data_IF_970301497694
#
_entry.id   IF_970301497694
#
_cell.length_a   1.000
_cell.length_b   1.000
_cell.length_c   1.000
_cell.angle_alpha   90.00
_cell.angle_beta   90.00
_cell.angle_gamma   90.00
#
_symmetry.space_group_name_H-M   'P 1'
#
loop_
_entity.id
_entity.type
_entity.pdbx_description
1 polymer ?
#
# COMPACT_ATOMS: atom_id res chain seq x y z
N UNK A 1 85.62 16.66 -28.41
CA UNK A 1 84.90 15.92 -27.90
C UNK A 1 84.36 16.16 -26.50
N UNK A 2 83.17 16.22 -26.75
CA UNK A 2 82.21 16.86 -25.67
C UNK A 2 81.89 15.81 -24.90
N UNK A 3 82.26 16.08 -23.75
CA UNK A 3 81.44 15.39 -22.36
C UNK A 3 80.56 15.77 -21.00
N UNK A 4 79.11 15.68 -21.20
CA UNK A 4 78.37 16.71 -20.57
C UNK A 4 77.90 15.90 -19.57
N UNK A 5 78.40 16.13 -18.08
CA UNK A 5 77.97 15.82 -17.04
C UNK A 5 76.39 15.87 -17.00
N UNK A 6 75.73 14.92 -16.39
CA UNK A 6 74.23 15.03 -16.13
C UNK A 6 74.35 15.29 -14.74
N UNK A 7 73.18 16.14 -14.33
CA UNK A 7 72.85 16.27 -12.96
C UNK A 7 72.05 15.33 -12.30
N UNK A 8 72.80 14.98 -11.14
CA UNK A 8 71.56 14.22 -10.19
C UNK A 8 70.62 14.90 -9.87
N UNK A 9 69.46 13.68 -9.98
CA UNK A 9 67.93 13.98 -9.50
C UNK A 9 68.00 14.09 -8.14
N UNK A 10 66.64 15.27 -7.58
CA UNK A 10 66.46 14.86 -6.20
C UNK A 10 65.29 13.44 -6.22
N UNK A 11 65.94 12.46 -4.71
CA UNK A 11 64.70 11.62 -3.83
C UNK A 11 64.07 12.62 -3.68
N UNK A 12 62.69 12.32 -4.62
CA UNK A 12 61.38 12.64 -3.95
C UNK A 12 60.78 11.71 -3.18
N UNK A 13 61.51 11.72 -1.66
CA UNK A 13 60.71 10.71 -0.72
C UNK A 13 59.26 11.31 -0.32
N UNK A 14 58.19 11.32 -0.79
CA UNK A 14 56.84 11.30 -0.83
C UNK A 14 56.46 10.42 1.18
N UNK A 15 55.94 11.60 1.69
CA UNK A 15 56.06 10.85 2.94
C UNK A 15 54.60 10.25 3.12
N UNK A 16 54.34 9.09 2.75
CA UNK A 16 52.86 8.15 2.91
C UNK A 16 52.83 8.63 4.24
N UNK A 17 51.99 9.92 4.38
CA UNK A 17 50.95 10.02 6.24
C UNK A 17 49.96 8.86 5.73
N UNK A 18 49.92 7.94 6.66
CA UNK A 18 48.92 6.81 7.14
C UNK A 18 47.67 7.51 8.11
N UNK A 19 47.24 8.52 7.35
CA UNK A 19 45.97 8.84 7.90
C UNK A 19 44.92 8.52 7.33
N UNK A 20 44.20 7.62 7.69
CA UNK A 20 43.14 6.68 7.55
C UNK A 20 41.89 7.54 7.46
N UNK A 21 41.51 8.08 6.22
CA UNK A 21 40.10 9.30 6.02
C UNK A 21 39.41 9.21 7.97
N UNK A 22 39.23 10.33 8.77
CA UNK A 22 38.40 9.63 9.30
C UNK A 22 36.99 9.81 8.71
N UNK A 23 36.54 8.75 8.98
CA UNK A 23 34.81 8.40 9.17
C UNK A 23 34.32 9.80 9.44
N UNK A 24 33.38 10.40 8.10
CA UNK A 24 32.31 11.41 8.74
C UNK A 24 31.76 11.35 9.89
N UNK A 25 31.83 12.14 10.64
CA UNK A 25 31.52 11.56 12.00
C UNK A 25 29.75 12.27 12.01
N UNK A 26 29.09 10.62 11.99
CA UNK A 26 27.51 10.52 12.20
C UNK A 26 27.19 12.07 12.59
N UNK A 27 26.75 13.02 12.13
CA UNK A 27 25.19 13.64 12.39
C UNK A 27 24.64 13.01 14.26
N UNK A 28 25.06 13.32 15.54
CA UNK A 28 24.11 12.85 16.26
C UNK A 28 22.29 12.77 16.01
N UNK A 29 21.92 11.41 16.58
CA UNK A 29 20.99 11.93 16.41
C UNK A 29 20.01 12.52 17.09
N UNK A 30 18.84 13.10 16.72
CA UNK A 30 18.00 13.68 17.99
C UNK A 30 17.89 12.81 19.25
N UNK A 31 17.98 14.14 20.00
CA UNK A 31 18.50 13.68 21.65
C UNK A 31 16.70 12.96 21.97
N UNK A 32 16.69 11.35 22.83
CA UNK A 32 15.67 11.13 23.12
C UNK A 32 14.70 11.61 24.27
N UNK A 33 13.72 11.77 22.99
CA UNK A 33 12.33 12.29 24.20
C UNK A 33 12.06 12.04 25.83
N UNK A 34 12.28 12.11 26.13
CA UNK A 34 12.47 11.94 28.12
C UNK A 34 11.42 13.06 28.78
N UNK A 35 10.64 12.27 28.91
CA UNK A 35 8.81 12.90 30.01
C UNK A 35 8.04 11.69 29.30
N UNK A 36 6.89 12.40 30.43
CA UNK A 36 5.48 11.33 30.13
C UNK A 36 4.77 11.83 28.87
N UNK A 37 4.13 11.01 28.43
CA UNK A 37 3.40 10.81 27.30
C UNK A 37 2.26 11.84 26.80
N UNK A 38 2.02 12.52 26.26
CA UNK A 38 0.86 13.69 25.61
C UNK A 38 0.72 13.64 23.94
N UNK A 39 -0.52 13.87 24.34
CA UNK A 39 -1.52 13.80 22.95
C UNK A 39 -0.62 15.39 21.54
N UNK A 40 -0.25 16.09 22.07
CA UNK A 40 0.74 16.74 21.54
C UNK A 40 1.82 16.04 20.51
N UNK A 41 2.32 15.11 21.16
CA UNK A 41 3.40 14.70 20.28
C UNK A 41 2.82 13.60 18.66
N UNK A 42 1.70 13.56 18.89
CA UNK A 42 0.96 13.02 17.68
C UNK A 42 2.01 13.95 16.54
N UNK A 43 1.74 15.76 16.57
CA UNK A 43 2.02 16.48 16.00
C UNK A 43 3.51 16.44 15.77
N UNK A 44 4.48 16.47 16.74
CA UNK A 44 5.72 15.96 15.96
C UNK A 44 6.27 15.26 15.01
N UNK A 45 5.33 14.68 14.21
CA UNK A 45 6.08 14.12 12.66
C UNK A 45 4.50 14.02 11.85
N UNK A 46 4.46 13.70 10.64
CA UNK A 46 3.43 13.31 9.75
C UNK A 46 2.92 11.79 10.57
N UNK A 47 4.05 11.32 10.20
CA UNK A 47 3.77 9.67 10.47
C UNK A 47 2.89 9.22 12.02
N UNK A 48 3.50 10.07 13.41
CA UNK A 48 2.82 9.23 14.22
C UNK A 48 1.61 9.83 14.42
N UNK A 49 0.80 11.14 13.96
CA UNK A 49 -0.68 11.10 13.00
C UNK A 49 -1.10 10.14 12.24
N UNK A 50 -0.97 9.91 11.39
CA UNK A 50 -1.19 8.97 10.14
C UNK A 50 -1.46 7.84 10.94
N UNK A 51 -0.71 7.53 11.33
CA UNK A 51 -0.47 5.84 12.11
C UNK A 51 -1.48 5.69 13.42
N UNK A 52 -1.29 6.73 14.12
CA UNK A 52 -2.38 7.02 15.34
C UNK A 52 -3.71 6.80 14.89
N UNK A 53 -4.11 7.70 13.81
CA UNK A 53 -5.32 7.63 13.03
C UNK A 53 -5.52 6.08 12.99
N UNK A 54 -4.89 6.01 12.15
CA UNK A 54 -5.10 4.47 11.26
C UNK A 54 -5.32 3.33 11.78
N UNK A 55 -4.56 3.55 13.48
CA UNK A 55 -4.89 2.37 14.00
C UNK A 55 -6.05 2.27 15.10
N UNK A 56 -6.52 3.41 14.95
CA UNK A 56 -8.49 3.80 15.50
C UNK A 56 -8.89 3.15 15.07
N UNK A 57 -8.79 3.80 13.48
CA UNK A 57 -9.79 3.20 12.33
C UNK A 57 -9.60 1.74 12.40
N UNK A 58 -8.45 0.97 12.15
CA UNK A 58 -8.42 -0.23 12.45
C UNK A 58 -9.18 -1.12 13.47
N UNK A 59 -8.65 -0.90 14.89
CA UNK A 59 -8.83 -0.97 16.29
C UNK A 59 -10.45 -0.90 16.07
N UNK A 60 -11.23 -0.18 15.57
CA UNK A 60 -12.92 0.01 15.43
C UNK A 60 -13.25 -0.59 14.55
N UNK A 61 -12.89 -0.83 13.27
CA UNK A 61 -13.21 -1.67 12.11
C UNK A 61 -12.97 -3.22 12.94
N UNK A 62 -12.07 -3.85 13.18
CA UNK A 62 -11.78 -5.19 13.81
C UNK A 62 -12.85 -5.27 15.00
N UNK A 63 -13.15 -4.65 16.03
CA UNK A 63 -13.78 -5.04 17.28
C UNK A 63 -15.38 -4.66 16.19
N UNK A 64 -15.80 -3.96 15.74
CA UNK A 64 -17.18 -3.97 14.88
C UNK A 64 -16.96 -5.64 14.14
N UNK A 65 -16.02 -5.49 13.58
CA UNK A 65 -16.41 -6.94 12.51
C UNK A 65 -16.51 -7.89 13.31
N UNK A 66 -15.70 -8.11 14.63
CA UNK A 66 -15.57 -9.25 16.04
C UNK A 66 -17.21 -9.24 16.07
N UNK A 67 -17.69 -8.51 16.34
CA UNK A 67 -18.84 -8.07 17.33
C UNK A 67 -20.28 -8.54 15.86
N UNK A 68 -19.92 -8.57 14.93
CA UNK A 68 -20.23 -8.81 13.32
C UNK A 68 -20.61 -10.21 13.73
N UNK A 69 -18.98 -10.69 13.71
CA UNK A 69 -19.11 -12.68 13.54
C UNK A 69 -19.38 -13.27 14.78
N UNK A 70 -20.03 -12.77 16.29
CA UNK A 70 -19.84 -13.45 17.10
C UNK A 70 -21.68 -13.29 16.86
N UNK A 71 -22.33 -12.12 16.49
CA UNK A 71 -23.99 -12.39 16.26
C UNK A 71 -24.30 -13.17 15.36
N UNK A 72 -23.53 -13.24 13.97
CA UNK A 72 -23.48 -14.41 12.89
C UNK A 72 -23.57 -15.82 13.52
N UNK A 73 -22.94 -15.85 14.78
CA UNK A 73 -22.58 -17.16 14.86
C UNK A 73 -23.24 -17.92 15.84
N UNK A 74 -24.08 -16.57 17.33
CA UNK A 74 -24.72 -16.99 18.05
C UNK A 74 -26.02 -16.05 18.07
N UNK A 75 -25.94 -15.25 17.43
CA UNK A 75 -27.42 -14.67 17.25
C UNK A 75 -27.80 -13.80 18.64
N UNK A 76 -26.45 -13.46 19.80
CA UNK A 76 -27.01 -12.79 21.17
C UNK A 76 -27.60 -11.47 20.72
N UNK A 77 -26.98 -11.02 19.61
CA UNK A 77 -27.01 -9.06 19.66
C UNK A 77 -28.33 -8.78 18.67
N UNK A 78 -28.93 -9.68 17.92
CA UNK A 78 -30.12 -9.32 16.88
C UNK A 78 -29.59 -7.84 15.90
N UNK A 79 -28.38 -7.78 15.53
CA UNK A 79 -27.36 -6.72 14.78
C UNK A 79 -28.26 -6.50 13.83
N UNK A 80 -29.13 -5.29 13.51
CA UNK A 80 -29.93 -4.66 12.17
C UNK A 80 -28.67 -3.90 11.70
N UNK A 81 -28.55 -4.05 10.17
CA UNK A 81 -27.67 -3.88 9.10
C UNK A 81 -28.96 -2.58 8.00
N UNK A 82 -28.33 -1.58 8.01
CA UNK A 82 -28.85 -0.78 7.22
C UNK A 82 -28.16 -0.48 5.86
N UNK A 83 -26.72 -1.20 5.92
CA UNK A 83 -25.93 -1.39 4.58
C UNK A 83 -25.21 -2.80 5.24
N UNK A 84 -25.27 -3.66 3.81
CA UNK A 84 -24.51 -4.94 3.64
C UNK A 84 -23.02 -5.10 4.78
N UNK A 85 -22.66 -5.97 5.48
CA UNK A 85 -21.98 -6.09 6.35
C UNK A 85 -20.31 -6.20 5.91
N UNK A 86 -20.82 -7.07 4.07
CA UNK A 86 -19.72 -7.52 3.48
C UNK A 86 -19.20 -5.58 2.86
N UNK A 87 -19.81 -5.28 2.28
CA UNK A 87 -19.35 -4.04 1.84
C UNK A 87 -18.89 -3.04 2.85
N UNK A 88 -19.63 -3.17 4.12
CA UNK A 88 -18.73 -2.28 5.08
C UNK A 88 -17.52 -2.15 5.43
N UNK A 89 -17.02 -4.12 5.97
CA UNK A 89 -15.96 -4.33 6.02
C UNK A 89 -14.94 -4.53 4.71
N UNK A 90 -15.15 -4.29 3.57
CA UNK A 90 -14.30 -4.66 2.77
C UNK A 90 -14.30 -2.95 2.80
N UNK A 91 -14.96 -2.19 2.38
CA UNK A 91 -14.96 -0.33 2.14
C UNK A 91 -13.68 -0.19 3.30
N UNK A 92 -13.57 -0.10 4.74
CA UNK A 92 -13.50 -0.14 5.86
C UNK A 92 -11.70 -0.99 5.61
N UNK A 93 -11.94 -1.81 5.13
CA UNK A 93 -10.12 -2.76 5.19
C UNK A 93 -9.36 -2.05 4.23
N UNK A 94 -9.92 -1.68 3.03
CA UNK A 94 -9.38 -1.51 1.81
C UNK A 94 -9.23 0.45 1.44
N UNK A 95 -10.29 1.33 2.18
CA UNK A 95 -9.88 2.59 1.93
C UNK A 95 -9.77 2.75 3.57
N UNK A 96 -10.00 2.86 4.66
CA UNK A 96 -10.21 2.85 6.01
C UNK A 96 -8.88 3.30 6.26
N UNK A 97 -8.37 2.23 6.95
CA UNK A 97 -6.95 2.40 7.69
C UNK A 97 -6.30 2.74 6.89
N UNK A 98 -5.57 2.09 5.62
CA UNK A 98 -4.92 1.64 5.39
C UNK A 98 -3.59 2.84 3.91
N UNK A 99 -5.18 4.12 3.52
CA UNK A 99 -5.04 4.97 3.49
C UNK A 99 -4.05 6.37 4.58
N UNK A 100 -4.25 6.39 5.60
CA UNK A 100 -4.09 6.56 6.54
C UNK A 100 -2.83 6.21 7.44
N UNK A 101 -2.37 4.97 6.97
CA UNK A 101 -0.85 4.80 7.01
C UNK A 101 -0.13 5.17 5.93
N UNK A 102 -0.51 5.04 4.86
CA UNK A 102 -0.04 5.74 3.78
C UNK A 102 0.18 7.62 4.00
N UNK A 103 -0.59 7.94 4.53
CA UNK A 103 -0.06 9.53 4.42
C UNK A 103 0.81 9.49 5.65
N UNK A 104 1.27 8.96 6.35
CA UNK A 104 2.56 8.87 7.46
C UNK A 104 3.79 8.60 6.57
N UNK A 105 3.33 7.93 5.49
CA UNK A 105 4.83 7.59 5.13
C UNK A 105 5.03 8.53 3.64
N UNK A 106 4.05 8.96 2.93
CA UNK A 106 3.70 9.61 2.29
C UNK A 106 4.52 11.19 2.66
N UNK A 107 4.17 11.67 3.48
CA UNK A 107 4.29 13.25 3.90
C UNK A 107 5.62 13.02 4.90
N UNK A 108 6.15 12.31 5.02
CA UNK A 108 7.46 12.17 5.87
C UNK A 108 8.66 11.64 4.67
N UNK A 109 8.26 10.59 3.92
CA UNK A 109 9.42 10.26 3.13
C UNK A 109 9.58 10.87 1.75
N UNK A 110 7.98 10.86 1.24
CA UNK A 110 7.60 11.81 -0.05
C UNK A 110 8.69 12.94 -0.13
N UNK A 111 8.57 14.23 0.87
CA UNK A 111 9.33 15.28 0.21
C UNK A 111 10.88 15.11 0.29
N UNK A 112 11.35 14.13 0.50
CA UNK A 112 12.72 13.44 1.09
C UNK A 112 13.14 12.91 -0.86
N UNK A 113 12.37 11.97 -1.37
CA UNK A 113 12.34 11.32 -2.62
C UNK A 113 11.92 12.35 -3.38
N UNK A 114 11.14 13.75 -3.47
CA UNK A 114 11.06 14.61 -4.73
C UNK A 114 11.76 15.80 -4.42
N UNK A 115 12.76 16.18 -3.13
CA UNK A 115 13.72 16.76 -2.96
C UNK A 115 12.91 18.52 -2.72
N UNK A 116 12.20 18.24 -1.94
CA UNK A 116 11.21 19.23 -1.62
C UNK A 116 11.09 19.59 0.28
N UNK A 117 10.78 20.64 0.71
CA UNK A 117 10.42 21.03 1.73
C UNK A 117 9.21 20.01 2.43
N UNK A 118 9.35 19.50 3.22
CA UNK A 118 8.42 19.14 4.25
C UNK A 118 7.16 19.96 4.44
N UNK A 119 5.94 19.43 4.43
CA UNK A 119 5.21 20.14 4.60
C UNK A 119 4.76 20.09 6.77
N UNK A 120 4.29 21.10 7.37
CA UNK A 120 4.34 20.67 8.47
C UNK A 120 2.97 20.09 8.90
N UNK A 121 2.61 19.17 10.07
CA UNK A 121 1.85 18.37 10.82
C UNK A 121 0.78 18.50 10.45
N UNK A 122 0.69 20.03 10.97
CA UNK A 122 -0.50 20.54 11.39
C UNK A 122 -1.33 21.05 9.95
N UNK A 123 -1.40 21.14 8.66
CA UNK A 123 -1.43 21.21 7.34
C UNK A 123 -2.39 19.24 7.06
N UNK A 124 -1.76 18.67 7.41
CA UNK A 124 -2.74 17.05 7.21
C UNK A 124 -3.75 16.74 8.39
N UNK A 125 -3.74 17.70 9.54
CA UNK A 125 -4.90 17.43 10.50
C UNK A 125 -6.33 17.41 10.30
N UNK A 126 -6.75 18.29 9.41
CA UNK A 126 -8.03 18.36 8.53
C UNK A 126 -8.27 17.16 7.58
N UNK A 127 -7.18 16.98 6.80
CA UNK A 127 -7.79 15.63 5.83
C UNK A 127 -7.60 14.14 6.60
N UNK A 128 -6.80 14.28 7.65
CA UNK A 128 -6.61 13.04 8.24
C UNK A 128 -8.00 12.86 9.51
N UNK A 129 -7.82 14.04 9.67
CA UNK A 129 -9.30 13.77 10.70
C UNK A 129 -10.91 13.74 9.73
N UNK A 130 -10.89 14.21 8.77
CA UNK A 130 -11.73 13.71 8.19
C UNK A 130 -11.93 12.24 7.16
N UNK A 131 -10.92 11.79 7.21
CA UNK A 131 -11.11 10.45 7.31
C UNK A 131 -11.11 9.22 8.40
N UNK A 132 -10.83 9.90 9.23
CA UNK A 132 -10.55 9.38 10.35
C UNK A 132 -12.44 9.34 11.25
N UNK A 133 -12.80 10.32 11.36
CA UNK A 133 -14.30 10.93 11.36
C UNK A 133 -15.49 10.37 10.68
N UNK A 134 -14.89 9.94 9.27
CA UNK A 134 -15.58 9.51 7.98
C UNK A 134 -16.10 7.93 8.07
N UNK A 135 -14.71 7.20 8.59
CA UNK A 135 -14.66 5.88 8.92
C UNK A 135 -15.61 5.42 10.49
N UNK A 136 -15.64 6.13 11.36
CA UNK A 136 -16.41 6.41 12.52
C UNK A 136 -18.10 6.44 12.31
N UNK A 137 -18.27 7.36 11.25
CA UNK A 137 -19.95 7.09 11.04
C UNK A 137 -20.21 6.34 9.87
N UNK A 138 -19.32 5.64 8.73
CA UNK A 138 -18.87 4.91 8.11
C UNK A 138 -19.94 3.50 8.76
N UNK A 139 -19.01 2.95 9.68
CA UNK A 139 -19.45 1.99 10.74
C UNK A 139 -20.71 1.64 11.60
N UNK A 140 -20.95 3.45 12.35
CA UNK A 140 -22.26 3.31 13.11
C UNK A 140 -23.13 3.37 11.94
N UNK A 141 -22.84 4.09 10.82
CA UNK A 141 -23.88 3.97 9.09
C UNK A 141 -24.26 2.86 8.85
N UNK A 142 -23.53 1.98 9.05
CA UNK A 142 -23.67 0.46 8.70
C UNK A 142 -25.37 -0.28 10.17
N UNK A 143 -25.55 -0.20 10.81
CA UNK A 143 -26.65 0.19 11.81
C UNK A 143 -27.72 0.79 11.85
N UNK A 144 -27.04 2.21 11.93
CA UNK A 144 -28.26 2.94 12.13
C UNK A 144 -28.54 3.79 10.89
N UNK A 145 -28.32 3.91 10.20
CA UNK A 145 -28.97 4.33 8.67
C UNK A 145 -27.78 4.38 7.52
N UNK A 146 -28.48 4.30 5.94
CA UNK A 146 -27.75 4.33 5.07
C UNK A 146 -27.06 5.66 5.08
N UNK A 147 -27.96 6.85 5.05
CA UNK A 147 -27.86 7.95 4.79
C UNK A 147 -26.15 8.71 5.93
N UNK A 148 -26.14 7.74 7.27
CA UNK A 148 -25.27 8.42 7.76
C UNK A 148 -24.03 7.39 7.61
N UNK A 149 -24.00 6.45 7.00
CA UNK A 149 -23.21 6.02 6.33
C UNK A 149 -22.50 5.91 4.82
N UNK A 150 -23.34 6.75 4.29
CA UNK A 150 -23.24 7.69 2.98
C UNK A 150 -22.27 9.21 3.43
N UNK A 151 -23.24 10.07 4.71
CA UNK A 151 -22.02 10.68 5.17
C UNK A 151 -20.77 10.41 5.43
N UNK A 152 -20.46 9.59 6.07
CA UNK A 152 -19.44 8.91 6.43
C UNK A 152 -17.89 9.00 5.26
N UNK A 153 -18.96 8.08 4.43
CA UNK A 153 -18.18 8.49 2.84
C UNK A 153 -17.98 8.96 2.21
N UNK A 154 -18.71 10.19 2.54
CA UNK A 154 -18.32 11.64 1.76
C UNK A 154 -17.17 12.31 2.47
N UNK A 155 -16.94 12.15 3.99
CA UNK A 155 -16.01 12.78 4.45
C UNK A 155 -14.63 12.08 4.22
N UNK A 156 -14.41 10.42 4.09
CA UNK A 156 -13.75 9.61 3.91
C UNK A 156 -12.90 10.29 2.76
N UNK A 157 -14.19 10.08 1.76
CA UNK A 157 -13.83 10.72 0.45
C UNK A 157 -13.04 12.26 0.19
N UNK A 158 -13.78 13.12 0.64
CA UNK A 158 -13.05 14.18 1.06
C UNK A 158 -11.67 14.47 1.56
N UNK A 159 -11.47 13.68 2.49
CA UNK A 159 -10.44 13.69 3.65
C UNK A 159 -9.13 13.41 2.62
N UNK A 160 -9.53 12.10 1.72
CA UNK A 160 -8.77 11.25 0.65
C UNK A 160 -7.83 11.95 -0.54
N UNK A 161 -8.95 13.14 -1.29
CA UNK A 161 -8.62 13.45 -2.09
C UNK A 161 -8.51 14.95 -1.59
N UNK A 162 -8.35 15.52 -0.43
CA UNK A 162 -7.41 16.43 0.07
C UNK A 162 -6.04 15.99 0.51
N UNK A 163 -5.82 15.05 0.62
CA UNK A 163 -4.31 14.34 1.29
C UNK A 163 -3.79 13.86 0.01
N UNK A 164 -4.27 13.75 -1.49
CA UNK A 164 -3.72 13.50 -2.21
C UNK A 164 -3.39 14.51 -3.27
N UNK A 165 -4.18 15.86 -3.02
CA UNK A 165 -4.21 16.99 -3.43
C UNK A 165 -2.79 17.50 -2.97
N UNK A 166 -2.35 17.77 -1.75
CA UNK A 166 -1.13 18.23 -0.86
C UNK A 166 -0.21 17.06 -1.19
N UNK A 167 0.12 15.40 -1.71
CA UNK A 167 0.67 14.72 -2.53
C UNK A 167 1.00 15.70 -3.74
N UNK A 168 -0.10 15.46 -4.35
CA UNK A 168 0.16 16.18 -6.16
C UNK A 168 0.93 17.40 -6.34
N UNK A 169 0.74 18.13 -5.16
CA UNK A 169 1.45 19.69 -4.95
C UNK A 169 3.03 19.64 -4.65
N UNK A 170 3.39 18.44 -3.97
CA UNK A 170 4.80 18.17 -3.55
C UNK A 170 5.17 17.82 -5.08
N UNK A 171 4.93 17.18 -5.80
CA UNK A 171 5.31 16.08 -7.39
C UNK A 171 5.44 17.34 -8.14
N UNK A 172 4.20 18.64 -8.12
CA UNK A 172 4.31 19.54 -8.86
C UNK A 172 5.55 20.43 -8.64
N UNK A 173 5.65 20.42 -7.37
CA UNK A 173 7.21 21.32 -6.76
C UNK A 173 8.07 20.86 -6.89
N UNK A 174 8.29 19.62 -7.13
CA UNK A 174 9.65 18.66 -7.83
C UNK A 174 10.55 19.29 -8.32
N UNK A 175 11.92 19.10 -8.49
CA UNK A 175 12.98 19.20 -9.92
C UNK A 175 13.67 18.24 -10.27
N UNK A 176 13.02 16.95 -9.54
CA UNK A 176 13.98 15.78 -9.67
C UNK A 176 13.58 15.12 -10.99
N UNK A 177 14.77 14.48 -11.73
CA UNK A 177 14.03 13.86 -13.43
C UNK A 177 13.36 12.27 -12.77
N UNK A 178 14.01 11.37 -11.39
CA UNK A 178 13.06 10.37 -11.39
C UNK A 178 11.84 10.73 -10.78
N UNK A 179 10.69 10.91 -11.39
CA UNK A 179 9.28 10.65 -10.86
C UNK A 179 8.43 9.39 -10.50
N UNK A 180 9.33 8.35 -11.32
CA UNK A 180 8.15 7.45 -11.23
C UNK A 180 7.70 6.80 -10.37
N UNK A 181 8.00 6.57 -9.28
CA UNK A 181 7.46 5.96 -8.14
C UNK A 181 6.57 6.59 -7.70
N UNK A 182 6.76 7.71 -7.52
CA UNK A 182 6.17 9.44 -6.66
C UNK A 182 4.35 9.58 -7.70
N UNK A 183 4.80 9.36 -8.55
CA UNK A 183 3.39 9.59 -9.75
C UNK A 183 2.78 8.52 -10.00
N UNK A 184 3.40 7.02 -9.48
CA UNK A 184 2.74 6.04 -9.31
C UNK A 184 1.43 5.83 -8.02
N UNK A 185 1.85 6.54 -7.50
CA UNK A 185 1.25 6.77 -5.94
C UNK A 185 0.34 7.42 -6.14
N UNK A 186 0.96 8.60 -6.81
CA UNK A 186 -0.13 9.60 -6.98
C UNK A 186 -1.23 9.34 -7.72
N UNK A 187 -1.19 8.86 -9.18
CA UNK A 187 -2.46 8.17 -9.85
C UNK A 187 -3.15 7.03 -8.80
N UNK A 188 -2.34 6.21 -8.08
CA UNK A 188 -2.97 5.45 -7.02
C UNK A 188 -4.15 6.36 -6.33
N UNK A 189 -3.84 7.15 -5.61
CA UNK A 189 -4.35 8.16 -5.05
C UNK A 189 -5.88 8.88 -5.64
N UNK A 190 -5.29 9.25 -6.97
CA UNK A 190 -6.69 9.25 -7.63
C UNK A 190 -7.79 8.13 -8.17
N UNK A 191 -7.34 6.89 -8.39
CA UNK A 191 -8.20 5.61 -8.54
C UNK A 191 -8.92 5.49 -6.84
N UNK A 192 -7.89 5.18 -6.34
CA UNK A 192 -8.99 5.01 -4.49
C UNK A 192 -9.84 6.63 -4.44
N UNK A 193 -9.08 7.57 -4.46
CA UNK A 193 -10.38 8.49 -4.70
C UNK A 193 -11.60 8.41 -5.42
N UNK A 194 -11.67 8.42 -6.77
CA UNK A 194 -12.42 8.07 -7.44
C UNK A 194 -13.51 6.58 -7.29
N UNK A 195 -13.03 5.80 -6.57
CA UNK A 195 -13.58 4.16 -6.49
C UNK A 195 -14.34 4.74 -4.89
N UNK A 196 -13.64 5.60 -3.90
CA UNK A 196 -14.45 5.64 -3.05
C UNK A 196 -15.77 6.57 -2.98
N UNK A 197 -15.84 7.99 -3.96
CA UNK A 197 -16.62 8.44 -4.48
C UNK A 197 -17.87 7.63 -5.63
N UNK A 198 -17.30 6.50 -6.17
CA UNK A 198 -17.93 5.56 -7.13
C UNK A 198 -18.58 5.04 -6.55
N UNK A 199 -18.36 4.56 -5.21
CA UNK A 199 -18.78 3.16 -4.32
C UNK A 199 -19.83 4.20 -3.60
N UNK A 200 -20.11 5.29 -2.67
CA UNK A 200 -20.78 5.29 -2.20
C UNK A 200 -22.17 6.41 -3.34
N UNK A 201 -21.57 6.31 -4.99
CA UNK A 201 -22.87 6.31 -5.79
C UNK A 201 -23.43 5.40 -6.42
N UNK A 202 -22.38 4.49 -6.66
CA UNK A 202 -23.21 3.15 -6.46
C UNK A 202 -24.35 2.49 -5.04
N UNK A 203 -24.16 2.80 -4.12
CA UNK A 203 -24.44 2.70 -2.97
C UNK A 203 -26.02 3.70 -3.02
N UNK A 204 -26.13 4.36 -3.45
CA UNK A 204 -26.97 5.48 -3.67
C UNK A 204 -27.87 4.88 -5.00
N UNK A 205 -27.06 3.98 -5.84
CA UNK A 205 -28.36 3.41 -6.77
C UNK A 205 -28.90 1.74 -6.40
N UNK A 206 -28.18 1.34 -5.18
CA UNK A 206 -28.64 0.24 -4.25
C UNK A 206 -28.08 -0.99 -5.64
N UNK A 207 -26.69 -0.54 -6.10
CA UNK A 207 -26.06 -1.41 -6.41
C UNK A 207 -24.82 -1.95 -5.53
N UNK A 208 -24.91 -2.73 -5.03
CA UNK A 208 -24.17 -3.02 -4.05
C UNK A 208 -22.87 -3.98 -4.59
N UNK A 209 -23.38 -4.51 -6.14
CA UNK A 209 -21.92 -5.31 -6.74
C UNK A 209 -21.13 -4.28 -7.01
N UNK A 210 -21.50 -3.31 -7.90
CA UNK A 210 -20.89 -2.19 -8.31
C UNK A 210 -20.05 -1.56 -7.47
N UNK A 211 -20.71 -1.38 -6.05
CA UNK A 211 -19.77 -0.99 -4.86
C UNK A 211 -18.27 -1.75 -4.50
N UNK A 212 -18.95 -2.92 -4.36
CA UNK A 212 -17.89 -3.92 -4.45
C UNK A 212 -16.76 -4.05 -5.10
N UNK A 213 -16.83 -4.04 -6.58
CA UNK A 213 -16.14 -4.09 -7.66
C UNK A 213 -15.23 -2.78 -7.68
N UNK A 214 -15.64 -2.02 -6.91
CA UNK A 214 -15.41 -0.47 -7.11
C UNK A 214 -14.06 -0.39 -5.89
N UNK A 215 -14.62 -1.10 -4.61
CA UNK A 215 -13.64 -1.72 -3.84
C UNK A 215 -12.46 -2.69 -3.68
N UNK A 216 -12.71 -3.20 -4.35
CA UNK A 216 -12.12 -4.39 -5.38
C UNK A 216 -10.92 -3.19 -6.16
N UNK A 217 -11.24 -2.63 -7.01
CA UNK A 217 -10.56 -2.15 -7.48
C UNK A 217 -9.64 -1.31 -7.10
N UNK A 218 -10.18 -0.22 -5.98
CA UNK A 218 -9.68 0.60 -5.15
C UNK A 218 -7.89 -0.57 -4.44
N UNK A 219 -8.73 -1.65 -4.41
CA UNK A 219 -7.36 -2.86 -3.80
C UNK A 219 -6.55 -3.07 -4.74
N UNK A 220 -6.70 -3.08 -5.92
CA UNK A 220 -5.71 -3.11 -7.15
C UNK A 220 -4.87 -1.87 -7.37
N UNK A 221 -5.66 -0.83 -8.03
CA UNK A 221 -5.51 -0.22 -8.46
C UNK A 221 -4.92 1.46 -7.38
N UNK A 222 -5.38 1.56 -6.33
CA UNK A 222 -5.06 2.02 -5.49
C UNK A 222 -3.88 1.65 -4.17
N UNK A 223 -4.32 0.21 -3.67
CA UNK A 223 -3.55 0.37 -2.45
C UNK A 223 -2.13 -1.24 -2.88
N UNK A 224 -2.28 -1.47 -3.73
CA UNK A 224 -1.47 -2.56 -4.16
C UNK A 224 -0.63 -1.68 -5.16
N UNK A 225 -0.70 -0.63 -6.29
CA UNK A 225 -0.09 0.24 -6.95
C UNK A 225 0.83 1.29 -6.38
N UNK A 226 0.56 1.47 -4.75
CA UNK A 226 0.91 2.13 -3.70
C UNK A 226 1.90 1.73 -3.20
N UNK A 227 1.81 0.30 -2.70
CA UNK A 227 2.42 -0.64 -1.96
C UNK A 227 3.72 -1.12 -3.20
N UNK A 228 3.55 -1.23 -4.22
CA UNK A 228 4.51 -2.00 -5.12
C UNK A 228 5.61 -0.72 -5.28
N UNK A 229 4.99 0.33 -5.82
CA UNK A 229 6.06 1.03 -5.99
C UNK A 229 6.98 1.64 -4.67
N UNK A 230 6.78 1.51 -3.81
CA UNK A 230 7.06 2.14 -2.31
C UNK A 230 8.22 0.99 -2.39
N UNK A 231 7.83 -0.56 -2.29
CA UNK A 231 8.83 -1.65 -2.06
C UNK A 231 10.00 -1.88 -2.69
N UNK A 232 9.26 -1.68 -4.09
CA UNK A 232 10.47 -1.30 -5.28
C UNK A 232 11.79 -0.40 -4.94
N UNK A 233 11.37 0.70 -4.28
CA UNK A 233 12.07 1.61 -4.35
C UNK A 233 13.04 1.33 -2.85
N UNK A 234 11.74 1.33 -1.53
CA UNK A 234 12.66 0.89 -0.45
C UNK A 234 13.23 -0.33 0.06
N UNK A 235 12.88 -1.67 -0.40
CA UNK A 235 13.15 -3.29 -0.47
C UNK A 235 14.53 -3.51 -0.55
N UNK A 236 14.95 -2.66 -2.39
CA UNK A 236 16.02 -2.86 -2.55
C UNK A 236 17.08 -1.99 -1.74
N UNK A 237 17.07 -0.66 -1.82
CA UNK A 237 17.88 0.10 0.13
C UNK A 237 18.12 0.12 0.69
N UNK A 238 17.05 -0.72 1.53
CA UNK A 238 17.71 -1.26 2.96
C UNK A 238 18.39 -2.62 3.17
N UNK A 239 18.27 -3.27 1.97
CA UNK A 239 19.05 -4.46 1.97
C UNK A 239 20.73 -3.92 1.37
N UNK A 240 20.62 -3.25 0.75
CA UNK A 240 22.47 -2.48 0.52
C UNK A 240 23.18 -1.62 1.58
N UNK A 241 22.15 -1.33 2.35
CA UNK A 241 22.47 -0.34 3.53
C UNK A 241 22.67 -1.27 4.83
N UNK A 242 22.61 -2.54 4.60
CA UNK A 242 23.06 -3.64 5.53
C UNK A 242 23.95 -4.15 4.99
N UNK A 243 24.72 -4.89 3.47
CA UNK A 243 25.07 -5.15 2.98
C UNK A 243 26.20 -4.08 2.17
N UNK A 244 27.38 -3.55 2.19
CA UNK A 244 27.77 -2.90 1.76
C UNK A 244 28.66 -2.64 0.26
N UNK A 245 28.36 -4.25 -0.33
CA UNK A 245 29.42 -4.41 -1.11
C UNK A 245 28.49 -5.36 -2.08
N UNK A 246 26.88 -5.40 -2.14
CA UNK A 246 25.72 -5.59 -3.08
C UNK A 246 25.42 -4.00 -3.53
N UNK A 247 25.76 -4.25 -5.19
CA UNK A 247 25.04 -3.47 -6.04
C UNK A 247 23.53 -3.51 -5.57
N UNK A 248 22.57 -1.95 -5.86
CA UNK A 248 21.53 -2.41 -5.79
C UNK A 248 20.53 -2.60 -7.31
N UNK A 249 20.16 -3.69 -7.01
CA UNK A 249 19.61 -4.01 -7.81
C UNK A 249 17.92 -3.81 -8.21
N UNK A 250 17.84 -2.79 -8.69
CA UNK A 250 16.39 -2.41 -8.72
C UNK A 250 16.00 -1.85 -10.49
N UNK A 251 16.08 -2.77 -11.42
CA UNK A 251 15.33 -2.31 -12.77
C UNK A 251 14.71 -2.05 -13.03
N UNK A 252 13.82 -0.82 -13.52
CA UNK A 252 12.43 -0.20 -13.70
C UNK A 252 11.50 -1.44 -14.42
N UNK A 253 11.96 -2.32 -15.36
CA UNK A 253 10.72 -3.42 -15.51
C UNK A 253 10.41 -4.22 -14.54
N UNK A 254 10.85 -4.36 -13.57
CA UNK A 254 10.28 -5.16 -12.38
C UNK A 254 9.05 -4.35 -11.24
N UNK A 255 9.26 -2.94 -11.97
CA UNK A 255 8.10 -1.85 -11.52
C UNK A 255 7.37 -2.15 -11.97
N UNK A 256 7.60 -2.38 -13.48
CA UNK A 256 6.03 -2.39 -14.95
C UNK A 256 5.51 -3.50 -14.51
N UNK A 257 6.70 -4.58 -14.19
CA UNK A 257 5.64 -5.76 -14.39
C UNK A 257 4.72 -5.98 -12.75
N UNK A 258 5.19 -5.82 -11.86
CA UNK A 258 4.00 -5.45 -10.97
C UNK A 258 3.27 -4.64 -11.24
N UNK A 259 3.07 -3.32 -11.31
CA UNK A 259 1.90 -2.45 -11.86
C UNK A 259 1.34 -2.94 -12.88
N UNK A 260 1.74 -3.37 -13.89
CA UNK A 260 0.72 -4.68 -14.62
C UNK A 260 0.27 -5.91 -14.16
N UNK A 261 0.76 -6.60 -13.30
CA UNK A 261 -0.12 -7.12 -12.77
C UNK A 261 -1.45 -6.51 -11.90
N UNK A 262 -1.03 -5.60 -11.25
CA UNK A 262 -2.30 -4.57 -10.37
C UNK A 262 -3.39 -4.42 -11.30
N UNK A 263 -2.99 -3.92 -12.74
CA UNK A 263 -3.69 -3.33 -13.57
C UNK A 263 -4.66 -4.41 -14.44
N UNK A 264 -3.81 -5.70 -14.23
CA UNK A 264 -4.54 -6.82 -14.92
C UNK A 264 -5.40 -7.61 -13.74
N UNK A 265 -5.03 -7.33 -12.82
CA UNK A 265 -6.25 -7.46 -11.65
C UNK A 265 -7.58 -6.26 -11.60
N UNK A 266 -6.95 -5.29 -11.93
CA UNK A 266 -8.32 -4.66 -12.44
C UNK A 266 -9.34 -4.63 -13.19
N UNK A 267 -8.69 -5.33 -14.75
CA UNK A 267 -9.09 -6.12 -15.71
C UNK A 267 -10.09 -7.03 -14.96
N UNK A 268 -9.50 -7.77 -14.86
CA UNK A 268 -10.28 -8.98 -14.28
C UNK A 268 -11.47 -8.89 -13.32
N UNK A 269 -11.79 -7.90 -12.81
CA UNK A 269 -12.44 -7.78 -11.91
C UNK A 269 -14.01 -7.02 -13.07
N UNK A 270 -13.65 -6.26 -13.59
CA UNK A 270 -14.45 -5.27 -15.06
C UNK A 270 -15.28 -6.59 -15.86
N UNK A 271 -14.32 -7.45 -16.30
CA UNK A 271 -14.13 -8.54 -17.35
C UNK A 271 -15.25 -9.64 -16.47
N UNK A 272 -15.17 -9.81 -15.42
CA UNK A 272 -15.62 -10.68 -14.68
C UNK A 272 -17.68 -10.00 -13.97
N UNK A 273 -17.33 -8.55 -13.77
CA UNK A 273 -18.61 -7.63 -13.73
C UNK A 273 -19.71 -7.97 -14.80
N UNK A 274 -18.84 -7.54 -16.25
CA UNK A 274 -19.72 -7.31 -17.72
C UNK A 274 -20.17 -8.68 -17.52
N UNK A 275 -20.11 -10.31 -17.20
CA UNK A 275 -20.05 -11.06 -18.04
C UNK A 275 -20.91 -12.07 -16.95
N UNK A 276 -21.38 -12.40 -15.33
CA UNK A 276 -21.38 -12.69 -14.48
C UNK A 276 -21.99 -14.13 -14.71
N UNK A 277 -21.07 -14.88 -14.86
CA UNK A 277 -21.16 -16.84 -15.14
C UNK A 277 -20.88 -17.62 -14.88
N UNK A 278 -21.02 -18.67 -14.21
CA UNK A 278 -20.00 -19.75 -14.18
C UNK A 278 -19.35 -20.86 -15.49
N UNK A 279 -19.30 -20.25 -16.48
CA UNK A 279 -19.29 -21.33 -17.92
C UNK A 279 -18.98 -20.05 -18.68
N UNK A 280 -19.24 -18.84 -18.79
CA UNK A 280 -18.87 -17.61 -19.74
C UNK A 280 -17.51 -17.27 -20.17
N UNK A 281 -16.71 -17.79 -19.47
CA UNK A 281 -15.66 -17.13 -20.00
C UNK A 281 -14.57 -18.33 -19.76
N UNK A 282 -14.32 -19.82 -19.83
CA UNK A 282 -13.36 -20.41 -19.43
C UNK A 282 -11.94 -20.54 -19.14
N UNK A 283 -11.81 -19.86 -20.97
CA UNK A 283 -10.48 -19.56 -21.50
C UNK A 283 -9.83 -18.22 -20.70
N UNK A 284 -10.61 -17.57 -20.68
CA UNK A 284 -10.54 -16.42 -19.56
C UNK A 284 -9.75 -16.43 -18.39
N UNK A 285 -10.32 -17.56 -17.58
CA UNK A 285 -10.21 -17.53 -16.08
C UNK A 285 -8.94 -18.51 -16.36
N UNK A 286 -8.52 -19.54 -17.16
CA UNK A 286 -7.44 -20.25 -17.56
C UNK A 286 -6.34 -19.53 -17.51
N UNK A 287 -6.22 -17.98 -18.74
CA UNK A 287 -5.93 -17.00 -18.51
C UNK A 287 -5.06 -16.43 -17.64
N UNK A 288 -6.29 -16.09 -16.66
CA UNK A 288 -6.43 -15.68 -15.25
C UNK A 288 -5.17 -16.58 -14.75
N UNK A 289 -5.48 -17.84 -14.65
CA UNK A 289 -4.66 -18.84 -13.54
C UNK A 289 -3.26 -18.71 -13.98
N UNK A 290 -3.24 -18.48 -15.54
CA UNK A 290 -1.95 -18.33 -15.65
C UNK A 290 -1.07 -17.05 -15.40
N UNK A 291 -1.69 -16.45 -15.81
CA UNK A 291 -1.09 -14.88 -15.19
C UNK A 291 -0.70 -14.75 -13.89
N UNK A 292 -1.74 -15.39 -12.86
CA UNK A 292 -1.77 -14.79 -11.49
C UNK A 292 -0.64 -15.87 -11.13
N UNK A 293 0.16 -16.95 -11.41
CA UNK A 293 0.99 -18.01 -11.43
C UNK A 293 1.69 -17.39 -11.71
N UNK A 294 2.42 -17.05 -12.98
CA UNK A 294 3.16 -16.20 -13.03
C UNK A 294 3.57 -15.36 -12.72
N UNK A 295 3.06 -14.38 -12.63
CA UNK A 295 2.85 -13.19 -11.35
C UNK A 295 3.22 -13.64 -9.82
N UNK A 296 2.68 -14.77 -9.56
CA UNK A 296 3.09 -14.81 -8.28
C UNK A 296 4.31 -15.15 -7.55
N UNK A 297 4.59 -16.39 -8.60
CA UNK A 297 6.09 -17.20 -8.73
C UNK A 297 7.04 -15.91 -9.06
N UNK A 298 6.92 -14.77 -9.84
CA UNK A 298 7.86 -13.88 -9.93
C UNK A 298 8.36 -12.85 -9.20
N UNK A 299 7.19 -12.52 -7.86
CA UNK A 299 7.09 -11.68 -6.79
C UNK A 299 7.51 -12.58 -5.53
N UNK A 300 7.20 -13.97 -5.86
CA UNK A 300 8.29 -14.91 -4.65
C UNK A 300 9.21 -15.02 -4.82
N UNK A 301 10.05 -14.77 -6.41
CA UNK A 301 11.92 -15.42 -6.63
C UNK A 301 12.38 -13.78 -6.77
N UNK A 302 11.35 -12.67 -6.95
CA UNK A 302 11.88 -11.35 -6.29
C UNK A 302 12.34 -11.08 -5.11
N UNK A 303 11.10 -11.41 -4.04
CA UNK A 303 11.09 -11.42 -2.50
C UNK A 303 12.63 -12.20 -1.38
N UNK A 304 12.76 -13.48 -2.12
CA UNK A 304 14.05 -13.88 -1.73
C UNK A 304 14.96 -13.28 -2.80
N UNK A 305 15.29 -12.33 -4.28
CA UNK A 305 16.91 -12.05 -4.71
C UNK A 305 16.94 -10.65 -3.71
N UNK A 306 15.65 -9.87 -3.51
CA UNK A 306 15.93 -9.07 -2.41
C UNK A 306 16.49 -9.07 -1.47
N UNK A 307 16.43 -10.19 -0.77
CA UNK A 307 17.11 -10.57 0.94
C UNK A 307 16.46 -10.63 1.73
N UNK A 308 15.23 -11.75 1.39
CA UNK A 308 14.36 -11.90 2.17
C UNK A 308 14.56 -12.14 3.53
N UNK A 309 15.57 -13.34 3.67
CA UNK A 309 16.33 -13.38 5.35
C UNK A 309 17.33 -12.99 5.71
N UNK A 310 17.81 -11.80 4.95
CA UNK A 310 18.51 -10.05 5.47
C UNK A 310 17.37 -9.50 6.31
N UNK A 311 16.50 -9.20 5.89
CA UNK A 311 15.85 -8.39 6.11
C UNK A 311 15.23 -8.79 7.73
N UNK A 312 14.83 -9.87 8.15
CA UNK A 312 14.15 -10.21 9.08
C UNK A 312 14.99 -10.03 10.37
N UNK A 313 15.91 -9.75 10.22
CA UNK A 313 16.86 -8.84 11.22
C UNK A 313 16.70 -7.82 11.81
N UNK A 314 16.09 -6.86 11.02
CA UNK A 314 15.50 -5.35 11.23
C UNK A 314 13.58 -5.58 11.23
N UNK A 315 13.17 -5.43 12.23
CA UNK A 315 11.99 -5.14 12.36
C UNK A 315 10.95 -4.44 11.20
N UNK A 316 11.38 -3.20 10.67
CA UNK A 316 10.69 -2.78 9.86
C UNK A 316 10.81 -3.12 8.29
N UNK A 317 11.83 -3.39 8.05
CA UNK A 317 12.03 -4.20 6.71
C UNK A 317 11.14 -5.45 6.84
N UNK A 318 11.50 -6.44 7.67
CA UNK A 318 10.92 -7.56 7.74
C UNK A 318 9.23 -7.33 7.51
N UNK A 319 8.38 -6.51 8.14
CA UNK A 319 7.54 -5.93 8.05
C UNK A 319 6.80 -6.05 5.88
N UNK A 320 7.58 -5.39 5.72
CA UNK A 320 7.67 -4.91 4.28
C UNK A 320 7.87 -5.75 3.14
N UNK A 321 9.10 -7.11 3.77
CA UNK A 321 9.23 -7.95 3.13
C UNK A 321 8.11 -9.24 3.18
N UNK A 322 7.57 -9.46 4.51
CA UNK A 322 6.27 -10.03 4.20
C UNK A 322 5.21 -10.08 3.88
N UNK A 323 4.88 -8.89 3.81
CA UNK A 323 3.92 -8.26 2.64
C UNK A 323 4.36 -8.41 1.35
N UNK A 324 5.54 -8.17 0.88
CA UNK A 324 5.62 -8.20 -0.68
C UNK A 324 5.83 -10.13 -0.97
N UNK A 325 6.37 -10.88 0.13
CA UNK A 325 5.67 -12.61 0.13
C UNK A 325 4.36 -12.32 0.00
N UNK A 326 3.70 -11.97 0.83
CA UNK A 326 2.67 -11.87 0.81
C UNK A 326 1.55 -11.70 -0.43
N UNK A 327 1.60 -11.08 -1.27
CA UNK A 327 1.59 -10.65 -2.14
C UNK A 327 1.49 -11.22 -3.25
N UNK A 328 2.99 -12.22 -3.58
CA UNK A 328 3.26 -13.72 -4.28
C UNK A 328 2.23 -14.73 -3.63
N UNK A 329 1.98 -14.79 -2.48
CA UNK A 329 1.14 -16.05 -1.84
C UNK A 329 -0.27 -15.70 -2.13
N UNK A 330 -0.88 -14.90 -2.60
CA UNK A 330 -2.23 -14.43 -2.38
C UNK A 330 -2.44 -14.60 -3.96
N UNK A 331 -1.20 -13.93 -4.90
CA UNK A 331 -1.81 -14.90 -5.97
C UNK A 331 -1.76 -16.04 -6.63
N UNK A 332 -0.88 -16.50 -6.04
CA UNK A 332 -1.51 -18.26 -5.89
C UNK A 332 -2.04 -19.12 -5.16
N UNK A 333 -2.46 -18.59 -4.47
CA UNK A 333 -3.66 -18.91 -3.74
C UNK A 333 -5.00 -18.43 -4.27
N UNK A 334 -5.24 -17.15 -5.00
CA UNK A 334 -6.13 -16.81 -6.01
C UNK A 334 -5.83 -17.92 -7.30
N UNK A 335 -5.09 -17.93 -7.93
CA UNK A 335 -4.85 -18.90 -9.16
C UNK A 335 -5.08 -20.53 -8.42
N UNK A 336 -4.84 -21.13 -7.46
CA UNK A 336 -5.74 -22.26 -6.86
C UNK A 336 -6.74 -22.15 -6.26
N UNK A 337 -7.46 -21.22 -6.09
CA UNK A 337 -8.72 -21.36 -6.22
C UNK A 337 -9.43 -21.32 -6.93
N UNK A 338 -9.58 -20.60 -8.20
CA UNK A 338 -9.91 -20.56 -9.48
C UNK A 338 -9.98 -21.61 -10.42
N UNK A 339 -8.39 -22.41 -10.09
CA UNK A 339 -8.29 -24.29 -10.28
C UNK A 339 -9.07 -24.87 -9.70
N UNK A 340 -9.76 -25.05 -8.70
CA UNK A 340 -10.47 -25.49 -7.76
C UNK A 340 -11.66 -25.38 -8.44
N UNK A 341 -12.29 -24.31 -8.49
CA UNK A 341 -13.43 -23.85 -8.76
C UNK A 341 -14.04 -24.34 -10.09
N UNK A 342 -12.85 -24.24 -11.25
CA UNK A 342 -12.99 -25.06 -12.84
C UNK A 342 -13.01 -26.71 -12.59
N UNK A 343 -12.65 -27.01 -11.83
CA UNK A 343 -12.19 -28.83 -11.49
C UNK A 343 -13.38 -29.40 -10.72
N UNK A 344 -14.16 -28.42 -9.60
CA UNK A 344 -15.14 -29.04 -9.33
C UNK A 344 -16.69 -28.42 -9.55
N UNK A 345 -16.65 -27.84 -10.33
CA UNK A 345 -17.81 -26.43 -10.92
C UNK A 345 -18.06 -25.87 -9.83
N UNK A 346 -17.77 -25.71 -8.44
CA UNK A 346 -18.05 -25.14 -7.21
C UNK A 346 -17.03 -24.18 -6.56
N UNK A 347 -17.20 -23.15 -5.85
CA UNK A 347 -16.33 -22.06 -4.92
C UNK A 347 -16.09 -22.98 -4.09
N UNK A 348 -14.95 -23.74 -3.60
CA UNK A 348 -14.49 -24.71 -2.56
C UNK A 348 -14.27 -23.52 -1.56
N UNK A 349 -13.24 -22.70 -1.82
CA UNK A 349 -12.33 -21.66 -0.85
C UNK A 349 -13.35 -20.57 -0.50
N UNK A 350 -14.06 -20.37 -0.74
CA UNK A 350 -14.54 -18.74 -0.27
C UNK A 350 -14.07 -17.63 -0.71
N UNK A 351 -12.99 -17.91 -1.74
CA UNK A 351 -12.39 -17.10 -2.01
C UNK A 351 -11.92 -16.35 -3.97
N UNK A 352 -13.40 -16.70 -3.99
CA UNK A 352 -13.72 -15.92 -5.17
C UNK A 352 -13.96 -14.52 -4.94
N UNK A 353 -13.22 -14.10 -3.89
CA UNK A 353 -13.49 -12.53 -3.31
C UNK A 353 -12.18 -11.62 -3.69
N UNK A 354 -11.42 -12.34 -4.07
CA UNK A 354 -9.63 -11.48 -4.87
C UNK A 354 -9.94 -11.96 -6.59
N UNK A 355 -10.02 -12.66 -6.96
CA UNK A 355 -11.10 -12.85 -8.55
C UNK A 355 -12.30 -13.04 -8.55
N UNK A 356 -12.72 -12.04 -9.34
CA UNK A 356 -13.90 -11.53 -9.03
C UNK A 356 -15.44 -12.83 -9.36
N UNK A 357 -15.19 -14.11 -8.76
CA UNK A 357 -16.02 -15.05 -9.22
C UNK A 357 -16.77 -15.46 -7.49
N UNK A 358 -16.74 -14.55 -6.45
CA UNK A 358 -17.37 -14.84 -5.59
C UNK A 358 -19.00 -14.59 -5.47
N UNK A 359 -19.35 -14.34 -6.48
CA UNK A 359 -20.75 -13.28 -6.08
C UNK A 359 -22.22 -13.91 -5.90
N UNK A 360 -22.18 -15.70 -5.96
CA UNK A 360 -22.94 -17.15 -6.13
C UNK A 360 -23.48 -17.39 -4.74
N UNK A 361 -22.71 -17.22 -3.69
CA UNK A 361 -23.17 -18.36 -2.51
C UNK A 361 -23.28 -17.43 -1.11
N UNK A 362 -23.70 -15.90 -1.31
CA UNK A 362 -24.36 -15.29 -0.18
C UNK A 362 -25.72 -15.03 -0.43
N UNK A 363 -26.86 -15.78 -0.60
CA UNK A 363 -27.83 -14.73 -0.11
C UNK A 363 -28.48 -15.47 0.98
#
# INVERSE_FOLDING_TARGET
MTDSAAPARPAHTIAITSAAPQAPTRPAGPAPTTGPWRLATLMAAPHRLGFFLAMLVLMAASAWWLLVQEDRIHGWFGLGYAVSPTLTHATVMVLGFMPLFFSGFLFTAGPRWLNVPPYATRLLVGPLGLQAMGWMFWLAGAHLAASLALLGLALACAGLGWMYLLFWRLLGASRVNDRVHATAVGIGGIVGTLCLAGTGLAMLQGQDQLALALVRTALWGFIVVTYVAVAHRMIPFFTSGALPLIEVWRPLWVLWLMLGAAAFEVLTIWVDFAAPGASAWPFWTVAVILVELAAGGVLLWLAVVWGLVQSLKIRLLAMLHVGFAWLGVALLWSAASQTLWLATGRPVLGLGALGGWGWGCVR
#
